data_IF_460995671662
#
_entry.id   IF_460995671662
#
_cell.length_a   1.000
_cell.length_b   1.000
_cell.length_c   1.000
_cell.angle_alpha   90.00
_cell.angle_beta   90.00
_cell.angle_gamma   90.00
#
_symmetry.space_group_name_H-M   'P 1'
#
loop_
_entity.id
_entity.type
_entity.pdbx_description
1 polymer ?
#
# COMPACT_ATOMS: atom_id res chain seq x y z
N UNK A 1 -10.06 -29.17 -7.81
CA UNK A 1 -9.42 -28.15 -8.73
C UNK A 1 -9.09 -27.23 -7.44
N UNK A 2 -7.57 -27.43 -7.30
CA UNK A 2 -6.88 -26.15 -6.35
C UNK A 2 -7.00 -25.29 -6.58
N UNK A 3 -7.46 -24.17 -6.02
CA UNK A 3 -6.99 -22.35 -6.45
C UNK A 3 -5.99 -22.49 -5.77
N UNK A 4 -5.32 -22.01 -6.62
CA UNK A 4 -4.18 -21.45 -5.88
C UNK A 4 -4.40 -20.09 -5.45
N UNK A 5 -3.64 -19.91 -4.25
CA UNK A 5 -3.49 -18.99 -3.35
C UNK A 5 -3.03 -17.65 -4.11
N UNK A 6 -3.79 -16.71 -4.14
CA UNK A 6 -2.90 -15.53 -4.51
C UNK A 6 -1.71 -14.83 -4.29
N UNK A 7 -0.75 -14.55 -4.22
CA UNK A 7 0.76 -14.71 -4.33
C UNK A 7 0.33 -13.32 -3.22
N UNK A 8 -0.76 -12.08 -3.38
CA UNK A 8 -1.38 -10.89 -3.25
C UNK A 8 -2.61 -10.66 -2.85
N UNK A 9 -3.57 -10.61 -2.11
CA UNK A 9 -4.90 -11.01 -1.95
C UNK A 9 -5.32 -9.43 -0.71
N UNK A 10 -6.21 -8.56 -1.70
CA UNK A 10 -6.01 -6.85 -1.27
C UNK A 10 -8.03 -7.11 -0.85
N UNK A 11 -8.37 -8.15 -0.91
CA UNK A 11 -9.24 -8.65 0.32
C UNK A 11 -9.01 -8.87 1.40
N UNK A 12 -7.85 -9.22 2.12
CA UNK A 12 -6.77 -9.58 3.69
C UNK A 12 -5.86 -8.54 3.60
N UNK A 13 -6.23 -6.64 3.68
CA UNK A 13 -6.07 -6.16 3.90
C UNK A 13 -6.25 -5.69 5.82
N UNK A 14 -4.72 -5.09 6.17
CA UNK A 14 -4.65 -4.81 7.64
C UNK A 14 -5.60 -2.63 7.77
N UNK A 15 -4.97 -2.58 6.84
CA UNK A 15 -5.41 -0.74 6.13
C UNK A 15 -5.45 -0.35 4.86
N UNK A 16 -6.59 0.43 4.40
CA UNK A 16 -6.35 0.95 2.97
C UNK A 16 -6.35 2.50 3.00
N UNK A 17 -5.55 2.92 2.64
CA UNK A 17 -5.74 4.55 2.48
C UNK A 17 -5.66 5.08 0.83
N UNK A 18 -6.29 6.23 0.82
CA UNK A 18 -6.23 6.98 -1.25
C UNK A 18 -5.75 8.03 -0.84
N UNK A 19 -4.81 8.49 -1.34
CA UNK A 19 -4.10 9.62 -1.58
C UNK A 19 -3.84 10.13 -2.86
N UNK A 20 -4.67 11.33 -2.89
CA UNK A 20 -4.49 11.53 -4.92
C UNK A 20 -5.48 10.62 -5.79
N UNK A 21 -3.95 10.01 -6.52
CA UNK A 21 -4.15 8.67 -7.33
C UNK A 21 -3.98 7.87 -7.27
N UNK A 22 -3.45 7.53 -5.95
CA UNK A 22 -2.73 6.32 -5.83
C UNK A 22 -3.74 6.14 -3.95
N UNK A 23 -3.62 4.74 -4.55
CA UNK A 23 -4.46 4.04 -3.15
C UNK A 23 -3.61 3.00 -2.25
N UNK A 24 -3.23 2.82 -1.03
CA UNK A 24 -1.89 1.58 -0.64
C UNK A 24 -2.89 1.33 0.27
N UNK A 25 -2.47 0.10 0.40
CA UNK A 25 -2.74 -1.40 1.35
C UNK A 25 -1.70 -1.55 2.23
N UNK A 26 -2.05 -1.61 3.80
CA UNK A 26 -1.15 -1.97 4.50
C UNK A 26 -1.93 -4.07 4.21
N UNK A 27 -1.13 -4.32 3.66
CA UNK A 27 -1.38 -6.25 3.40
C UNK A 27 -0.46 -7.37 4.15
N UNK A 28 -0.76 -8.61 3.72
CA UNK A 28 0.27 -9.34 3.48
C UNK A 28 0.15 -9.99 2.01
N UNK A 29 1.43 -10.46 1.88
CA UNK A 29 1.81 -11.20 1.05
C UNK A 29 3.12 -12.26 1.18
N UNK A 30 2.91 -13.30 -0.29
CA UNK A 30 3.74 -14.21 -0.60
C UNK A 30 3.33 -15.65 0.13
N UNK A 31 3.80 -16.67 0.33
CA UNK A 31 3.67 -17.78 0.82
C UNK A 31 3.48 -17.71 2.52
N UNK A 32 4.77 -16.66 3.08
CA UNK A 32 4.35 -17.19 4.34
C UNK A 32 3.86 -15.75 5.11
N UNK A 33 2.86 -15.05 4.07
CA UNK A 33 1.51 -14.04 4.70
C UNK A 33 2.72 -12.47 5.46
N UNK A 34 3.84 -12.76 4.71
CA UNK A 34 4.37 -11.36 5.36
C UNK A 34 3.91 -9.93 5.35
N UNK A 35 3.87 -9.00 5.67
CA UNK A 35 3.48 -7.66 6.24
C UNK A 35 3.81 -6.84 4.63
N UNK A 36 3.23 -6.33 4.01
CA UNK A 36 3.59 -5.66 3.02
C UNK A 36 2.94 -4.41 2.89
N UNK A 37 3.03 -3.12 1.85
CA UNK A 37 2.91 -1.90 1.44
C UNK A 37 2.30 -2.40 0.59
N UNK A 38 1.09 -2.23 -0.22
CA UNK A 38 1.13 -2.37 -1.46
C UNK A 38 0.35 -1.04 -2.56
N UNK A 39 1.24 -0.48 -3.34
CA UNK A 39 0.71 0.62 -4.22
C UNK A 39 -0.08 0.20 -5.42
N UNK A 40 -1.23 0.38 -5.03
CA UNK A 40 -2.24 0.78 -6.72
C UNK A 40 -2.20 2.16 -7.47
N UNK A 41 -2.44 2.28 -8.33
CA UNK A 41 -3.28 3.65 -9.31
C UNK A 41 -4.69 3.52 -9.10
N UNK A 42 -4.84 4.44 -8.74
CA UNK A 42 -6.53 4.45 -8.41
C UNK A 42 -7.24 4.48 -9.59
N UNK A 43 -6.48 4.93 -10.96
CA UNK A 43 -7.66 5.18 -12.33
C UNK A 43 -6.76 3.63 -12.73
N UNK A 44 -7.33 2.54 -13.16
CA UNK A 44 -7.32 1.90 -13.90
C UNK A 44 -6.83 2.19 -15.06
N UNK A 45 -5.91 1.86 -16.05
CA UNK A 45 -5.76 2.25 -17.36
C UNK A 45 -6.71 1.02 -18.66
N UNK A 46 -8.12 1.34 -18.66
CA UNK A 46 -8.49 0.49 -19.60
C UNK A 46 -8.15 -0.67 -20.58
N UNK A 47 -8.19 -1.79 -20.31
CA UNK A 47 -7.13 -2.88 -21.39
C UNK A 47 -6.15 -3.01 -20.73
N UNK A 48 -5.20 -2.27 -19.41
CA UNK A 48 -3.88 -2.78 -18.98
C UNK A 48 -4.35 -3.09 -17.36
N UNK A 49 -3.54 -4.60 -17.25
CA UNK A 49 -3.35 -4.85 -15.91
C UNK A 49 -2.79 -4.03 -15.24
N UNK A 50 -3.52 -3.62 -13.97
CA UNK A 50 -2.45 -3.06 -12.79
C UNK A 50 -1.70 -4.42 -12.48
N UNK A 51 -0.69 -3.45 -12.59
CA UNK A 51 1.04 -3.71 -11.20
C UNK A 51 0.62 -3.43 -10.14
N UNK A 52 0.62 -3.80 -8.95
CA UNK A 52 0.84 -3.51 -7.41
C UNK A 52 2.40 -3.16 -7.53
N UNK A 53 3.10 -1.85 -6.70
CA UNK A 53 4.28 -2.12 -6.54
C UNK A 53 4.29 -2.28 -4.97
N UNK A 54 5.02 -3.06 -4.62
CA UNK A 54 5.13 -4.07 -3.15
C UNK A 54 6.08 -3.70 -2.68
N UNK A 55 6.37 -3.02 -1.47
CA UNK A 55 7.02 -2.90 -0.51
C UNK A 55 7.21 -3.73 0.52
N UNK A 56 8.04 -5.27 0.89
CA UNK A 56 7.55 -5.92 1.02
C UNK A 56 8.52 -5.39 2.76
N UNK A 57 8.00 -5.97 4.41
CA UNK A 57 8.46 -5.33 5.64
C UNK A 57 10.06 -5.71 5.59
N UNK A 58 10.54 -7.27 5.14
CA UNK A 58 11.70 -7.35 5.10
C UNK A 58 12.76 -5.90 4.20
N UNK A 59 12.42 -5.20 3.56
CA UNK A 59 12.81 -4.60 3.03
C UNK A 59 12.50 -2.88 3.68
N UNK A 60 11.75 -2.56 4.59
CA UNK A 60 11.19 -1.51 5.12
C UNK A 60 12.35 -0.64 5.62
N UNK A 61 13.44 -0.96 5.74
CA UNK A 61 14.61 -0.66 6.61
C UNK A 61 14.85 0.21 5.50
N UNK A 62 15.09 0.08 4.14
CA UNK A 62 15.77 0.46 3.02
C UNK A 62 14.79 2.13 2.35
N UNK A 63 14.08 2.03 2.90
CA UNK A 63 13.00 3.53 3.08
C UNK A 63 13.73 4.68 4.46
N UNK A 64 13.79 3.87 5.19
CA UNK A 64 14.11 5.14 6.33
C UNK A 64 15.28 5.70 6.49
N UNK A 65 15.25 6.93 7.12
CA UNK A 65 15.95 8.05 7.43
C UNK A 65 17.92 7.63 7.24
N UNK A 66 17.40 6.86 8.59
CA UNK A 66 18.85 5.65 8.63
C UNK A 66 19.39 5.05 8.21
N UNK A 67 18.68 4.46 6.85
CA UNK A 67 19.30 3.08 5.88
C UNK A 67 19.19 3.70 4.30
N UNK A 68 18.23 4.71 4.52
CA UNK A 68 17.98 5.08 3.04
C UNK A 68 19.19 5.85 2.56
N UNK A 69 19.68 4.68 0.75
CA UNK A 69 20.25 5.48 0.18
C UNK A 69 19.13 6.26 -0.74
N UNK A 70 19.62 7.78 -1.14
CA UNK A 70 18.87 8.69 -2.36
C UNK A 70 18.73 7.79 -3.79
N UNK A 71 19.93 7.26 -3.69
CA UNK A 71 20.03 7.06 -5.44
C UNK A 71 19.05 5.64 -5.29
N UNK A 72 19.01 4.85 -4.52
CA UNK A 72 18.50 3.66 -4.34
C UNK A 72 16.59 3.84 -3.99
N UNK A 73 16.14 4.85 -3.54
CA UNK A 73 15.17 5.76 -3.21
C UNK A 73 14.29 6.10 -4.36
N UNK A 74 14.95 7.20 -5.53
CA UNK A 74 14.86 7.85 -6.65
C UNK A 74 14.49 6.11 -7.31
N UNK A 75 15.41 5.43 -7.39
CA UNK A 75 15.13 4.27 -8.16
C UNK A 75 13.79 3.83 -8.27
N UNK A 76 13.71 3.15 -7.09
CA UNK A 76 12.43 2.43 -6.90
C UNK A 76 11.40 3.36 -6.88
N UNK A 77 11.23 4.49 -6.61
CA UNK A 77 9.93 5.33 -6.61
C UNK A 77 9.96 5.35 -8.29
N UNK A 78 11.02 5.31 -8.78
CA UNK A 78 10.63 5.60 -10.46
C UNK A 78 10.21 4.56 -11.03
N UNK A 79 10.28 2.91 -10.56
CA UNK A 79 9.71 2.14 -10.59
C UNK A 79 8.22 2.00 -10.48
N UNK A 80 8.10 2.42 -9.05
CA UNK A 80 6.54 2.96 -8.13
C UNK A 80 6.05 3.43 -9.52
N UNK A 81 6.39 4.60 -9.95
CA UNK A 81 5.69 5.03 -11.20
C UNK A 81 4.94 4.40 -12.17
N UNK A 82 6.18 3.59 -12.83
CA UNK A 82 5.66 2.74 -13.51
C UNK A 82 5.10 2.00 -13.61
N UNK A 83 4.75 0.96 -12.40
CA UNK A 83 3.84 0.57 -12.19
C UNK A 83 2.06 0.92 -11.73
N UNK A 84 2.66 2.10 -11.41
CA UNK A 84 1.35 2.92 -11.01
C UNK A 84 0.80 3.73 -12.67
N UNK A 85 1.58 3.47 -13.65
CA UNK A 85 1.29 4.23 -14.55
C UNK A 85 1.53 6.31 -14.64
N UNK A 86 2.26 6.69 -13.60
CA UNK A 86 2.61 7.95 -13.22
C UNK A 86 3.75 7.94 -14.61
N UNK A 87 3.53 9.15 -14.71
CA UNK A 87 4.81 9.67 -16.16
C UNK A 87 6.24 9.82 -15.18
N UNK A 88 6.98 9.10 -15.23
CA UNK A 88 8.34 8.86 -14.82
C UNK A 88 9.24 9.65 -14.31
N UNK A 89 9.13 10.70 -16.03
CA UNK A 89 9.61 12.27 -16.09
C UNK A 89 9.56 13.64 -15.40
N UNK A 90 8.07 13.05 -14.99
CA UNK A 90 7.99 14.63 -14.10
C UNK A 90 8.63 14.38 -12.96
N UNK A 91 9.45 14.96 -12.19
CA UNK A 91 10.49 14.57 -10.75
C UNK A 91 9.35 14.90 -9.37
N UNK A 92 8.20 15.21 -10.01
CA UNK A 92 7.21 15.75 -8.76
C UNK A 92 6.55 13.93 -8.57
N UNK A 93 6.32 13.27 -9.37
CA UNK A 93 5.77 11.94 -9.32
C UNK A 93 6.51 11.26 -8.54
N UNK A 94 8.07 11.41 -8.93
CA UNK A 94 8.85 10.21 -7.92
C UNK A 94 9.11 10.85 -6.52
N UNK A 95 9.31 11.87 -6.69
CA UNK A 95 9.28 12.61 -4.70
C UNK A 95 8.08 12.23 -4.68
N UNK A 96 7.17 12.38 -4.66
CA UNK A 96 5.53 12.57 -4.18
C UNK A 96 5.41 10.65 -3.67
N UNK A 97 5.51 9.72 -4.79
CA UNK A 97 6.15 7.86 -4.33
C UNK A 97 6.97 7.92 -3.12
N UNK A 98 8.41 8.81 -3.52
CA UNK A 98 9.36 8.24 -2.22
C UNK A 98 8.75 8.81 -1.16
N UNK A 99 7.89 10.21 -0.69
CA UNK A 99 7.77 10.24 0.56
C UNK A 99 6.18 9.57 1.07
N UNK A 100 5.54 9.30 -0.03
CA UNK A 100 4.39 8.24 0.17
C UNK A 100 4.76 7.03 0.63
N UNK A 101 5.58 6.33 0.49
CA UNK A 101 6.05 5.15 1.12
C UNK A 101 6.76 5.38 2.44
N UNK A 102 7.43 6.39 3.00
CA UNK A 102 7.76 6.76 3.55
C UNK A 102 7.34 6.76 4.47
N UNK A 103 6.26 7.63 4.73
CA UNK A 103 5.29 8.41 5.53
C UNK A 103 4.15 6.71 5.96
N UNK A 104 4.56 6.05 5.49
CA UNK A 104 3.24 4.70 6.00
C UNK A 104 4.39 3.22 6.07
N UNK A 105 6.09 3.43 6.26
CA UNK A 105 6.46 2.51 6.94
C UNK A 105 6.45 2.36 8.15
N UNK A 106 6.09 3.23 8.91
CA UNK A 106 5.10 3.08 10.53
C UNK A 106 4.00 2.05 10.73
N UNK A 107 3.71 2.56 9.32
CA UNK A 107 2.16 1.63 9.53
C UNK A 107 2.45 0.13 8.92
N UNK A 108 3.28 0.04 8.18
CA UNK A 108 4.16 -1.21 7.26
C UNK A 108 4.67 -1.79 8.93
N UNK A 109 5.20 -1.15 9.68
CA UNK A 109 5.86 -2.40 10.78
C UNK A 109 4.92 -2.27 12.21
N UNK A 110 3.82 -1.43 11.91
CA UNK A 110 2.69 -2.22 12.87
C UNK A 110 2.20 -2.74 12.61
N UNK A 111 2.22 -3.63 11.00
CA UNK A 111 1.09 -4.36 10.74
C UNK A 111 1.39 -5.81 11.30
N UNK A 112 0.14 -6.55 12.25
CA UNK A 112 0.51 -8.05 12.80
C UNK A 112 0.39 -8.96 11.81
N UNK A 113 1.48 -10.19 12.36
CA UNK A 113 1.31 -11.05 11.67
C UNK A 113 0.06 -11.67 10.93
N UNK A 114 0.14 -12.61 9.69
CA UNK A 114 -1.42 -12.62 9.48
C UNK A 114 -2.31 -13.50 10.74
N UNK A 115 -2.83 -13.30 11.16
CA UNK A 115 -3.78 -14.51 11.98
C UNK A 115 -4.21 -15.70 11.03
N UNK A 116 -3.82 -16.88 11.67
CA UNK A 116 -4.76 -18.06 10.88
C UNK A 116 -6.05 -17.70 10.34
N UNK A 117 -6.47 -19.10 8.93
CA UNK A 117 -7.90 -18.33 8.41
C UNK A 117 -8.89 -18.90 9.89
N UNK A 118 -8.96 -19.03 10.45
CA UNK A 118 -9.66 -19.84 11.43
C UNK A 118 -10.35 -18.54 12.78
N UNK A 119 -9.80 -17.37 12.36
CA UNK A 119 -9.90 -15.74 12.96
C UNK A 119 -10.25 -15.10 12.67
N UNK A 120 -11.25 -15.25 11.94
CA UNK A 120 -12.00 -14.08 10.51
C UNK A 120 -12.94 -13.37 11.88
N UNK A 121 -12.18 -12.71 12.31
CA UNK A 121 -13.10 -11.19 12.90
C UNK A 121 -12.73 -10.12 12.40
N UNK A 122 -13.50 -9.86 11.44
CA UNK A 122 -14.04 -8.00 10.92
C UNK A 122 -12.88 -7.14 11.14
N UNK A 123 -12.34 -7.31 9.79
CA UNK A 123 -11.45 -6.22 9.04
C UNK A 123 -12.22 -4.87 9.24
N UNK A 124 -12.44 -4.28 10.01
CA UNK A 124 -12.71 -2.97 10.93
C UNK A 124 -12.41 -2.36 9.65
N UNK A 125 -12.67 -1.85 8.57
CA UNK A 125 -12.40 -1.38 7.72
C UNK A 125 -12.57 0.40 7.77
N UNK A 126 -11.53 0.92 8.70
CA UNK A 126 -11.68 2.17 8.55
C UNK A 126 -11.24 3.12 7.08
N UNK A 127 -12.72 3.60 6.41
CA UNK A 127 -12.49 3.57 5.41
C UNK A 127 -11.82 5.61 5.64
N UNK A 128 -10.90 5.60 5.62
CA UNK A 128 -10.00 6.89 5.62
C UNK A 128 -10.01 7.57 4.49
N UNK A 129 -11.24 8.66 3.89
CA UNK A 129 -10.96 9.48 3.07
C UNK A 129 -10.53 10.82 3.28
N UNK A 130 -9.36 11.11 2.14
CA UNK A 130 -7.90 12.06 3.01
C UNK A 130 -9.09 13.25 1.57
N UNK A 131 -9.26 14.36 2.26
CA UNK A 131 -9.44 14.98 1.06
C UNK A 131 -8.15 15.88 0.38
N UNK A 132 -8.32 16.83 -0.55
CA UNK A 132 -7.77 17.45 -1.17
C UNK A 132 -7.04 18.84 -0.42
N UNK A 133 -6.93 18.31 0.89
CA UNK A 133 -5.98 19.48 2.05
C UNK A 133 -5.45 18.88 2.91
N UNK A 134 -5.44 17.47 2.75
CA UNK A 134 -5.12 16.02 4.01
C UNK A 134 -5.54 16.69 5.15
N UNK A 135 -7.02 16.74 5.08
CA UNK A 135 -7.54 17.02 6.67
C UNK A 135 -8.54 15.56 6.25
N UNK A 136 -7.75 14.66 7.29
CA UNK A 136 -8.59 13.71 8.08
C UNK A 136 -10.37 14.11 8.52
N UNK A 137 -10.85 13.21 8.17
CA UNK A 137 -12.04 12.89 8.71
C UNK A 137 -12.65 11.62 9.18
N UNK A 138 -12.55 11.43 10.38
CA UNK A 138 -13.43 10.44 10.87
C UNK A 138 -14.96 10.38 11.11
N UNK A 139 -14.98 9.89 10.05
CA UNK A 139 -16.93 8.99 9.97
C UNK A 139 -17.31 7.71 10.79
N UNK A 140 -17.39 7.44 12.36
CA UNK A 140 -18.15 6.61 12.95
C UNK A 140 -19.43 5.78 12.55
N UNK A 141 -19.59 5.03 11.10
CA UNK A 141 -20.67 4.56 10.92
C UNK A 141 -21.12 3.59 11.97
N UNK A 142 -21.87 3.75 12.66
CA UNK A 142 -22.76 2.98 13.89
C UNK A 142 -23.74 2.22 12.71
N UNK A 143 -23.68 0.94 13.20
CA UNK A 143 -24.33 -0.17 12.77
C UNK A 143 -25.54 0.05 13.91
N UNK A 144 -26.79 0.42 14.07
CA UNK A 144 -27.96 0.57 14.58
C UNK A 144 -28.62 -0.68 14.20
N UNK A 145 -28.61 -1.97 14.90
CA UNK A 145 -29.66 -2.93 15.18
C UNK A 145 -30.29 -3.29 16.77
#
# INVERSE_FOLDING_TARGET
MQVEKPFLDLNKYHFVRTIGDVRIYGAWCGPDKRPCLALLSRFQIIGKRTIPFVVHIDNAYLWSDEHADPAHIVEQSAKACECLGLDVRNPRNVVKISFLIQDHIGDLLAIPPMRSEKSEQRVLADLVMTDEHGKQKHAEIRDDT
#
